data_IF_011646208594
#
_entry.id   IF_011646208594
#
_cell.length_a   1.000
_cell.length_b   1.000
_cell.length_c   1.000
_cell.angle_alpha   90.00
_cell.angle_beta   90.00
_cell.angle_gamma   90.00
#
_symmetry.space_group_name_H-M   'P 1'
#
loop_
_entity.id
_entity.type
_entity.pdbx_description
1 polymer ?
#
# COMPACT_ATOMS: atom_id res chain seq x y z
N UNK A 1 -35.71 -84.40 -41.61
CA UNK A 1 -34.69 -85.44 -41.77
C UNK A 1 -33.25 -85.01 -41.48
N UNK A 2 -32.55 -84.42 -40.21
CA UNK A 2 -31.19 -85.18 -40.10
C UNK A 2 -30.04 -85.73 -40.99
N UNK A 3 -28.95 -84.52 -40.92
CA UNK A 3 -28.14 -84.52 -39.66
C UNK A 3 -27.15 -84.07 -39.71
N UNK A 4 -26.46 -82.60 -39.26
CA UNK A 4 -25.01 -82.79 -38.56
C UNK A 4 -24.17 -83.55 -38.62
N UNK A 5 -22.52 -82.72 -38.34
CA UNK A 5 -21.96 -83.00 -37.60
C UNK A 5 -20.42 -82.15 -38.03
N UNK A 6 -20.39 -81.04 -37.00
CA UNK A 6 -19.87 -80.60 -36.02
C UNK A 6 -18.27 -79.99 -36.59
N UNK A 7 -17.51 -79.19 -35.79
CA UNK A 7 -17.62 -78.84 -34.55
C UNK A 7 -16.28 -78.02 -34.63
N UNK A 8 -16.57 -76.52 -34.39
CA UNK A 8 -15.85 -76.11 -32.44
C UNK A 8 -14.07 -75.86 -32.94
N UNK A 9 -13.73 -74.06 -32.91
CA UNK A 9 -12.78 -73.92 -32.11
C UNK A 9 -12.60 -72.97 -31.95
N UNK A 10 -12.65 -72.07 -31.08
CA UNK A 10 -11.24 -71.13 -30.21
C UNK A 10 -11.61 -69.25 -30.51
N UNK A 11 -11.96 -67.95 -29.70
CA UNK A 11 -11.51 -67.49 -29.40
C UNK A 11 -10.61 -66.39 -29.20
N UNK A 12 -10.05 -65.78 -28.78
CA UNK A 12 -9.77 -64.16 -29.74
C UNK A 12 -8.84 -63.72 -29.76
N UNK A 13 -8.66 -62.48 -30.85
CA UNK A 13 -7.20 -61.89 -30.57
C UNK A 13 -8.26 -60.21 -30.98
N UNK A 14 -8.08 -59.57 -29.43
CA UNK A 14 -8.52 -58.07 -28.96
C UNK A 14 -7.50 -56.81 -29.65
N UNK A 15 -7.59 -56.70 -30.94
CA UNK A 15 -6.79 -55.46 -31.36
C UNK A 15 -6.98 -53.94 -31.05
N UNK A 16 -6.81 -53.76 -29.40
CA UNK A 16 -7.54 -52.74 -29.01
C UNK A 16 -6.53 -51.05 -29.76
N UNK A 17 -7.73 -50.34 -30.37
CA UNK A 17 -7.17 -49.25 -31.11
C UNK A 17 -7.55 -48.23 -29.44
N UNK A 18 -5.75 -47.40 -29.44
CA UNK A 18 -5.51 -46.74 -28.53
C UNK A 18 -5.75 -46.00 -28.97
N UNK A 19 -6.81 -45.00 -28.90
CA UNK A 19 -7.25 -43.52 -29.35
C UNK A 19 -6.88 -42.67 -28.45
N UNK A 20 -5.35 -42.13 -28.96
CA UNK A 20 -4.85 -40.66 -27.93
C UNK A 20 -5.78 -39.59 -28.33
N UNK A 21 -6.41 -39.53 -26.89
CA UNK A 21 -6.77 -38.21 -26.55
C UNK A 21 -5.90 -37.23 -26.54
N UNK A 22 -5.66 -36.41 -27.81
CA UNK A 22 -4.81 -34.78 -27.04
C UNK A 22 -5.87 -33.94 -26.83
N UNK A 23 -5.54 -34.16 -25.14
CA UNK A 23 -6.85 -33.16 -24.40
C UNK A 23 -5.93 -31.43 -24.21
N UNK A 24 -6.24 -31.20 -25.42
CA UNK A 24 -6.29 -29.17 -25.07
C UNK A 24 -6.11 -29.18 -23.60
N UNK A 25 -5.27 -28.91 -22.37
CA UNK A 25 -5.61 -28.53 -21.25
C UNK A 25 -5.57 -26.82 -21.66
N UNK A 26 -6.69 -26.13 -20.97
CA UNK A 26 -7.15 -24.86 -21.13
C UNK A 26 -5.78 -24.48 -20.12
N UNK A 27 -4.76 -23.42 -20.60
CA UNK A 27 -4.25 -22.98 -20.03
C UNK A 27 -4.28 -22.21 -19.01
N UNK A 28 -4.39 -22.53 -17.52
CA UNK A 28 -4.88 -22.28 -16.52
C UNK A 28 -3.96 -20.79 -16.18
N UNK A 29 -4.54 -19.82 -17.58
CA UNK A 29 -4.36 -18.45 -17.05
C UNK A 29 -5.04 -17.92 -15.28
N UNK A 30 -4.11 -17.88 -14.68
CA UNK A 30 -3.76 -17.09 -13.13
C UNK A 30 -4.84 -16.04 -13.68
N UNK A 31 -6.06 -16.14 -13.15
CA UNK A 31 -7.01 -15.13 -12.81
C UNK A 31 -6.19 -14.00 -12.10
N UNK A 32 -5.42 -13.11 -12.93
CA UNK A 32 -5.17 -11.68 -12.18
C UNK A 32 -6.38 -11.13 -11.64
N UNK A 33 -6.95 -10.98 -10.72
CA UNK A 33 -8.17 -10.63 -9.79
C UNK A 33 -8.61 -9.24 -10.75
N UNK A 34 -9.71 -8.87 -11.25
CA UNK A 34 -10.22 -8.27 -11.27
C UNK A 34 -10.15 -6.42 -10.84
N UNK A 35 -9.32 -5.71 -11.51
CA UNK A 35 -8.58 -4.18 -11.20
C UNK A 35 -9.57 -3.19 -11.41
N UNK A 36 -10.35 -2.84 -10.09
CA UNK A 36 -11.05 -1.94 -10.34
C UNK A 36 -10.29 -0.30 -10.76
N UNK A 37 -10.82 0.02 -12.06
CA UNK A 37 -9.75 1.52 -12.42
C UNK A 37 -10.55 2.80 -11.62
N UNK A 38 -9.74 3.36 -10.53
CA UNK A 38 -10.77 4.57 -10.32
C UNK A 38 -10.02 6.17 -10.85
N UNK A 39 -11.28 6.74 -11.86
CA UNK A 39 -11.44 7.75 -12.46
C UNK A 39 -10.67 9.05 -10.99
N UNK A 40 -9.40 9.58 -11.75
CA UNK A 40 -9.74 10.59 -10.54
C UNK A 40 -10.37 11.87 -10.95
N UNK A 41 -11.09 12.07 -11.87
CA UNK A 41 -12.39 12.99 -11.88
C UNK A 41 -13.45 13.08 -11.66
N UNK A 42 -13.51 11.48 -10.23
CA UNK A 42 -14.55 10.77 -9.88
C UNK A 42 -14.48 11.64 -8.31
N UNK A 43 -16.20 11.96 -8.08
CA UNK A 43 -16.61 12.82 -6.74
C UNK A 43 -17.60 12.08 -6.32
N UNK A 44 -17.66 10.87 -4.85
CA UNK A 44 -18.39 10.13 -4.69
C UNK A 44 -19.54 10.94 -3.75
N UNK A 45 -18.93 10.97 -2.70
CA UNK A 45 -19.51 12.26 -1.39
C UNK A 45 -18.86 13.43 -0.91
N UNK A 46 -19.83 14.35 -0.40
CA UNK A 46 -19.24 15.64 0.41
C UNK A 46 -17.78 15.29 1.17
N UNK A 47 -16.71 15.54 1.28
CA UNK A 47 -15.86 15.53 1.94
C UNK A 47 -14.92 14.41 1.76
N UNK A 48 -15.15 13.55 0.42
CA UNK A 48 -14.50 12.30 0.01
C UNK A 48 -14.74 11.97 -1.94
N UNK A 49 -13.53 12.13 -1.92
CA UNK A 49 -13.68 12.10 -3.84
C UNK A 49 -13.65 10.68 -4.04
N UNK A 50 -13.62 9.66 -3.20
CA UNK A 50 -13.76 8.08 -3.97
C UNK A 50 -13.92 7.48 -2.40
N UNK A 51 -15.08 6.42 -2.93
CA UNK A 51 -15.20 5.85 -2.01
C UNK A 51 -14.95 4.13 -1.92
N UNK A 52 -14.33 3.72 -1.37
CA UNK A 52 -14.25 1.83 -1.74
C UNK A 52 -14.74 0.88 -0.77
N UNK A 53 -16.28 0.86 -1.13
CA UNK A 53 -17.23 0.17 -0.53
C UNK A 53 -16.84 -1.54 -0.21
N UNK A 54 -16.37 -1.69 -1.34
CA UNK A 54 -16.06 -3.22 -1.62
C UNK A 54 -14.15 -3.81 -1.44
N UNK A 55 -14.13 -4.94 -0.90
CA UNK A 55 -12.95 -5.86 -0.98
C UNK A 55 -12.75 -5.94 -2.77
N UNK A 56 -11.13 -5.66 -2.90
CA UNK A 56 -10.45 -5.86 -3.52
C UNK A 56 -9.86 -5.02 -4.33
N UNK A 57 -8.95 -5.14 -5.69
CA UNK A 57 -7.80 -4.73 -6.27
C UNK A 57 -8.17 -3.56 -6.60
N UNK A 58 -7.76 -2.40 -6.85
CA UNK A 58 -8.14 -1.18 -7.14
C UNK A 58 -7.01 -0.27 -7.98
N UNK A 59 -6.92 0.66 -8.93
CA UNK A 59 -5.72 1.23 -9.64
C UNK A 59 -5.96 2.59 -9.89
N UNK A 60 -5.31 3.38 -9.48
CA UNK A 60 -5.39 4.93 -9.96
C UNK A 60 -5.49 4.73 -11.51
N UNK A 61 -6.33 5.10 -12.12
CA UNK A 61 -5.87 5.97 -14.07
C UNK A 61 -5.21 6.95 -14.28
N UNK A 62 -4.82 7.97 -13.39
CA UNK A 62 -4.26 8.88 -13.70
C UNK A 62 -3.77 9.97 -12.26
N UNK A 63 -3.62 10.99 -12.42
CA UNK A 63 -3.10 11.94 -11.28
C UNK A 63 -4.55 12.81 -10.78
N UNK A 64 -4.45 12.27 -9.62
CA UNK A 64 -5.87 12.70 -8.50
C UNK A 64 -5.53 14.45 -7.94
N UNK A 65 -6.18 14.76 -8.18
CA UNK A 65 -6.16 16.58 -7.12
C UNK A 65 -7.45 17.09 -6.28
N UNK A 66 -7.53 16.99 -5.14
CA UNK A 66 -7.84 17.26 -3.99
C UNK A 66 -7.80 18.86 -4.14
N UNK A 67 -9.12 19.17 -3.96
CA UNK A 67 -9.02 21.61 -4.10
C UNK A 67 -9.55 21.76 -2.76
N UNK A 68 -9.81 21.29 -1.57
CA UNK A 68 -9.66 21.32 -0.81
C UNK A 68 -9.30 20.90 0.58
N UNK A 69 -8.36 21.48 1.08
CA UNK A 69 -7.45 21.08 2.02
C UNK A 69 -8.04 20.19 3.35
N UNK A 70 -9.73 20.06 3.94
CA UNK A 70 -10.81 19.41 4.44
C UNK A 70 -10.97 17.93 3.47
N UNK A 71 -10.68 17.80 2.16
CA UNK A 71 -11.52 16.59 1.52
C UNK A 71 -10.29 15.80 1.55
N UNK A 72 -10.78 14.50 2.22
CA UNK A 72 -10.03 13.26 1.92
C UNK A 72 -10.15 12.36 0.30
N UNK A 73 -9.24 11.87 -0.19
CA UNK A 73 -8.88 11.77 -1.25
C UNK A 73 -9.92 10.30 -1.71
N UNK A 74 -9.29 9.47 -0.91
CA UNK A 74 -9.72 8.07 -0.92
C UNK A 74 -10.06 7.56 0.70
N UNK A 75 -11.19 6.82 0.35
CA UNK A 75 -12.23 6.61 1.64
C UNK A 75 -11.91 5.04 1.67
N UNK A 76 -11.79 4.40 2.33
CA UNK A 76 -11.75 2.26 2.26
C UNK A 76 -12.55 2.12 3.52
N UNK A 77 -13.68 1.69 3.08
CA UNK A 77 -14.52 1.47 3.39
C UNK A 77 -15.30 -0.27 4.05
N UNK A 78 -13.74 -1.11 2.98
CA UNK A 78 -13.87 -2.48 3.08
C UNK A 78 -12.33 -3.03 3.47
N UNK A 79 -12.53 -4.26 4.10
CA UNK A 79 -11.76 -5.16 4.22
C UNK A 79 -10.71 -5.50 2.68
N UNK A 80 -9.42 -6.06 2.77
CA UNK A 80 -8.34 -6.80 1.69
C UNK A 80 -8.49 -6.16 0.69
N UNK A 81 -8.84 -4.65 1.08
CA UNK A 81 -8.25 -3.53 -0.37
C UNK A 81 -6.89 -3.19 -0.93
N UNK A 82 -6.71 -3.72 -2.13
CA UNK A 82 -5.13 -3.28 -2.62
C UNK A 82 -5.43 -2.24 -3.09
N UNK A 83 -4.69 -0.66 -2.90
CA UNK A 83 -4.65 0.33 -3.97
C UNK A 83 -3.43 0.57 -4.38
N UNK A 84 -3.36 -0.17 -5.79
CA UNK A 84 -2.27 0.26 -6.35
C UNK A 84 -2.24 2.48 -7.21
N UNK A 85 -1.21 2.72 -6.46
CA UNK A 85 -1.59 4.14 -7.07
C UNK A 85 -0.93 4.33 -8.48
N UNK A 86 -0.34 3.08 -8.88
CA UNK A 86 0.42 2.82 -10.50
C UNK A 86 1.62 4.05 -11.17
N UNK A 87 1.78 4.53 -10.17
CA UNK A 87 2.88 5.76 -10.41
C UNK A 87 2.09 6.92 -10.24
N UNK A 88 0.85 7.33 -10.04
CA UNK A 88 -0.07 8.29 -9.89
C UNK A 88 0.60 9.17 -8.98
N UNK A 89 -0.25 10.31 -8.98
CA UNK A 89 0.32 11.70 -7.61
C UNK A 89 -1.55 11.67 -7.18
N UNK A 90 -1.57 11.43 -6.16
CA UNK A 90 -2.78 12.57 -4.97
C UNK A 90 -2.15 13.80 -4.77
N UNK A 91 -2.83 14.55 -5.00
CA UNK A 91 -1.85 15.64 -4.88
C UNK A 91 -3.28 16.79 -4.38
N UNK A 92 -3.17 17.42 -2.78
CA UNK A 92 -4.06 18.26 -2.29
C UNK A 92 -3.64 19.45 -2.32
N UNK A 93 -4.29 20.93 -1.50
CA UNK A 93 -4.25 22.52 -1.54
C UNK A 93 -2.88 22.87 -1.08
N UNK A 94 -2.62 21.89 -0.42
CA UNK A 94 -1.50 22.27 0.83
C UNK A 94 0.30 22.14 0.52
N UNK A 95 0.62 23.16 0.68
CA UNK A 95 2.50 23.46 0.31
C UNK A 95 3.20 23.54 1.79
N UNK A 96 3.74 22.94 1.91
CA UNK A 96 4.86 23.15 2.98
C UNK A 96 6.38 23.56 2.65
N UNK A 97 6.37 24.75 2.88
CA UNK A 97 7.45 25.65 1.96
C UNK A 97 8.51 25.23 2.74
N UNK A 98 10.35 26.09 3.09
CA UNK A 98 10.79 25.64 3.99
C UNK A 98 10.85 25.32 5.17
N UNK A 99 10.74 24.01 5.42
CA UNK A 99 10.90 23.76 7.14
C UNK A 99 11.69 24.45 8.21
N UNK A 100 11.14 24.96 9.18
CA UNK A 100 10.14 24.83 10.32
C UNK A 100 9.22 25.40 10.01
N UNK A 101 8.46 26.57 8.56
CA UNK A 101 7.76 27.15 8.07
C UNK A 101 6.29 26.62 8.20
N UNK A 102 5.20 26.54 8.70
CA UNK A 102 4.06 25.74 8.58
C UNK A 102 3.79 25.54 7.35
N UNK A 103 2.89 24.66 7.43
CA UNK A 103 2.26 24.22 5.94
C UNK A 103 0.95 24.79 5.80
N UNK A 104 0.76 25.40 4.76
CA UNK A 104 -0.70 26.30 4.53
C UNK A 104 -1.24 25.50 2.93
N UNK A 105 -2.32 25.80 3.07
CA UNK A 105 -3.50 25.39 3.87
C UNK A 105 -3.37 24.11 4.32
N UNK A 106 -3.59 24.15 6.07
CA UNK A 106 -3.67 22.96 7.01
C UNK A 106 -5.47 22.39 6.65
N UNK A 107 -6.06 21.19 6.72
CA UNK A 107 -7.30 21.11 7.20
C UNK A 107 -7.43 19.47 7.66
N UNK A 108 -8.51 18.96 7.87
CA UNK A 108 -8.61 17.46 8.13
C UNK A 108 -8.58 16.34 7.33
N UNK A 109 -8.63 16.91 6.24
CA UNK A 109 -8.71 15.99 4.68
C UNK A 109 -7.27 14.96 4.38
N UNK A 110 -7.23 13.67 4.53
CA UNK A 110 -6.14 12.77 3.83
C UNK A 110 -6.11 12.51 2.52
N UNK A 111 -4.86 11.93 2.41
CA UNK A 111 -4.50 11.38 0.91
C UNK A 111 -5.48 10.04 0.83
N UNK A 112 -5.02 9.41 1.86
CA UNK A 112 -6.24 7.81 1.90
C UNK A 112 -6.39 7.49 3.66
N UNK A 113 -7.34 6.79 3.71
CA UNK A 113 -7.75 6.88 5.06
C UNK A 113 -9.21 5.92 5.42
N UNK A 114 -8.28 4.81 6.42
CA UNK A 114 -9.44 3.66 6.73
C UNK A 114 -9.27 3.74 8.13
N UNK A 115 -10.40 3.19 8.81
CA UNK A 115 -10.82 2.97 10.24
C UNK A 115 -11.25 1.70 10.28
N UNK A 116 -10.72 0.68 11.30
CA UNK A 116 -11.27 -0.52 11.55
C UNK A 116 -11.77 -1.38 10.76
N UNK A 117 -10.72 -1.67 9.81
CA UNK A 117 -10.51 -2.30 8.09
C UNK A 117 -9.07 -2.87 8.43
N UNK A 118 -9.30 -4.23 7.62
CA UNK A 118 -8.15 -4.97 8.36
C UNK A 118 -7.73 -5.29 6.35
N UNK A 119 -6.19 -5.88 6.04
CA UNK A 119 -6.28 -5.94 4.90
C UNK A 119 -5.93 -5.17 3.93
N UNK A 120 -5.28 -3.77 4.36
CA UNK A 120 -5.38 -2.51 3.33
C UNK A 120 -3.79 -2.44 2.94
N UNK A 121 -3.52 -2.58 1.76
CA UNK A 121 -2.41 -2.80 0.82
C UNK A 121 -2.65 -1.37 0.27
N UNK A 122 -0.96 -0.55 0.34
CA UNK A 122 -1.19 0.83 -0.43
C UNK A 122 0.20 0.44 -1.13
N UNK A 123 0.29 0.83 -2.12
CA UNK A 123 1.74 0.59 -3.25
C UNK A 123 1.89 1.83 -4.02
N UNK A 124 3.00 2.26 -4.97
CA UNK A 124 3.54 2.51 -5.71
C UNK A 124 2.71 3.77 -6.53
N UNK A 125 3.33 4.87 -5.89
CA UNK A 125 3.06 6.35 -6.25
C UNK A 125 3.00 7.55 -4.96
N UNK A 126 2.43 8.35 -5.44
CA UNK A 126 2.77 9.77 -4.63
C UNK A 126 1.81 10.44 -4.06
N UNK A 127 1.52 10.66 -2.58
CA UNK A 127 0.57 11.27 -2.04
C UNK A 127 0.91 12.29 -1.32
N UNK A 128 0.56 13.91 -1.26
CA UNK A 128 1.27 14.80 -1.42
C UNK A 128 0.62 16.25 -0.95
N UNK A 129 0.58 17.38 -0.27
CA UNK A 129 0.27 18.04 -0.39
C UNK A 129 -1.45 18.04 0.39
N UNK A 130 -1.41 16.83 0.93
CA UNK A 130 -2.88 17.08 1.71
C UNK A 130 -2.67 17.92 3.10
N UNK A 131 -3.84 17.95 3.66
CA UNK A 131 -4.35 18.93 4.23
C UNK A 131 -4.12 18.89 5.86
N UNK A 132 -4.41 17.26 5.99
CA UNK A 132 -3.77 16.58 7.30
C UNK A 132 -2.34 15.81 7.24
N UNK A 133 -2.92 14.42 6.92
CA UNK A 133 -2.02 13.27 6.99
C UNK A 133 -1.87 13.13 5.06
N UNK A 134 -0.87 12.39 4.77
CA UNK A 134 -0.43 11.43 3.70
C UNK A 134 -1.57 10.01 3.26
N UNK A 135 -1.44 9.29 4.09
CA UNK A 135 -1.85 8.35 4.59
C UNK A 135 -3.05 8.21 6.29
N UNK A 136 -3.44 7.85 6.39
CA UNK A 136 -3.91 7.52 8.03
C UNK A 136 -4.91 6.52 8.31
N UNK A 137 -4.24 5.11 8.84
CA UNK A 137 -4.69 3.78 8.60
C UNK A 137 -4.53 3.31 10.64
N UNK A 138 -5.86 3.53 10.80
CA UNK A 138 -6.08 2.68 11.96
C UNK A 138 -6.40 1.33 11.84
N UNK A 139 -6.09 0.53 11.51
CA UNK A 139 -6.45 -0.98 10.88
C UNK A 139 -5.79 -1.90 11.07
N UNK A 140 -6.09 -3.11 11.16
CA UNK A 140 -5.01 -4.44 12.08
C UNK A 140 -3.97 -5.00 11.20
N UNK A 141 -3.62 -4.64 9.91
CA UNK A 141 -3.08 -4.99 8.85
C UNK A 141 -2.89 -4.24 7.74
N UNK A 142 -2.14 -3.38 7.52
CA UNK A 142 -1.49 -2.53 7.08
C UNK A 142 -0.29 -2.77 6.33
N UNK A 143 0.02 -2.67 4.82
CA UNK A 143 1.00 -2.94 4.10
C UNK A 143 1.36 -1.62 3.49
N UNK A 144 2.09 -0.55 3.23
CA UNK A 144 2.79 0.39 2.93
C UNK A 144 3.76 -0.03 1.75
N UNK A 145 3.78 0.25 0.78
CA UNK A 145 5.63 -0.43 -0.51
C UNK A 145 5.37 0.60 -1.60
N UNK A 146 6.41 1.20 -1.72
CA UNK A 146 6.57 2.19 -2.75
C UNK A 146 6.09 3.26 -2.93
N UNK A 147 5.78 4.28 -1.82
CA UNK A 147 5.11 5.25 -1.51
C UNK A 147 6.07 6.17 -0.93
N UNK A 148 5.61 7.76 -2.10
CA UNK A 148 6.16 9.13 -1.48
C UNK A 148 5.31 9.60 -0.81
N UNK A 149 5.24 9.82 0.56
CA UNK A 149 4.27 10.64 1.64
C UNK A 149 4.90 11.91 1.78
N UNK A 150 4.74 13.03 1.38
CA UNK A 150 5.31 14.46 1.27
C UNK A 150 4.75 15.28 1.09
N UNK A 151 5.00 16.68 2.31
CA UNK A 151 4.48 18.16 1.98
C UNK A 151 2.77 17.72 2.63
N UNK A 152 2.84 16.96 3.35
CA UNK A 152 1.60 17.15 3.98
C UNK A 152 1.70 17.79 5.48
N UNK A 153 0.14 18.40 5.49
CA UNK A 153 -0.08 19.46 6.73
C UNK A 153 0.09 19.38 7.47
N UNK A 154 -0.31 17.67 8.23
CA UNK A 154 0.49 17.03 9.49
C UNK A 154 1.73 16.05 9.43
N UNK A 155 1.17 15.18 8.51
CA UNK A 155 2.06 14.24 8.34
C UNK A 155 2.22 13.28 7.17
N UNK A 156 3.35 12.79 7.59
CA UNK A 156 3.44 11.14 6.06
C UNK A 156 2.40 10.45 6.31
N UNK A 157 2.64 9.46 7.15
CA UNK A 157 2.19 8.63 7.29
C UNK A 157 1.38 8.32 8.86
N UNK A 158 0.47 7.72 8.71
CA UNK A 158 -0.08 6.98 10.44
C UNK A 158 -0.59 5.81 10.10
N UNK A 159 -0.05 4.83 11.08
CA UNK A 159 -0.91 3.53 10.94
C UNK A 159 -0.75 3.13 12.58
N UNK A 160 -1.60 1.90 12.61
CA UNK A 160 -1.89 0.86 14.07
C UNK A 160 -1.88 -0.79 13.53
N UNK A 161 -0.55 -0.88 13.88
CA UNK A 161 -0.21 -2.28 13.45
C UNK A 161 0.04 -2.44 11.55
N UNK A 162 1.50 -2.93 11.29
CA UNK A 162 1.55 -3.20 10.19
C UNK A 162 3.20 -3.16 9.55
N UNK A 163 3.47 -2.72 8.41
CA UNK A 163 4.45 -2.12 7.70
C UNK A 163 5.09 -1.33 6.64
N UNK A 164 5.53 -0.75 6.59
CA UNK A 164 5.77 0.11 5.45
C UNK A 164 7.52 -0.21 4.93
N UNK A 165 7.01 0.04 3.92
CA UNK A 165 8.82 -0.62 3.15
C UNK A 165 8.97 0.09 1.54
N UNK A 166 10.46 0.28 1.58
CA UNK A 166 10.99 1.08 0.25
C UNK A 166 10.31 2.12 0.07
N UNK A 167 9.89 3.29 0.77
CA UNK A 167 8.87 4.12 1.08
C UNK A 167 9.68 5.44 1.54
N UNK A 168 9.30 6.53 0.77
CA UNK A 168 9.47 8.12 1.70
C UNK A 168 9.12 8.75 2.16
N UNK A 169 9.38 9.19 3.62
CA UNK A 169 8.49 10.66 3.69
C UNK A 169 9.19 12.03 4.08
N UNK A 170 8.85 12.51 3.44
CA UNK A 170 9.88 13.91 3.22
C UNK A 170 9.19 15.24 3.34
N UNK A 171 9.35 16.36 4.04
CA UNK A 171 8.56 17.53 4.18
C UNK A 171 7.61 17.36 4.55
N UNK A 172 7.07 16.92 5.69
CA UNK A 172 5.70 17.11 6.13
C UNK A 172 5.97 17.90 7.10
N UNK A 173 4.43 18.27 8.02
CA UNK A 173 4.39 19.23 8.68
C UNK A 173 4.42 18.61 10.12
N UNK A 174 5.09 17.39 10.45
CA UNK A 174 4.73 16.85 11.74
C UNK A 174 5.80 15.30 11.46
N UNK A 175 5.04 14.34 12.10
CA UNK A 175 5.90 12.89 11.71
C UNK A 175 6.36 12.88 10.14
N UNK A 176 7.52 11.94 9.59
CA UNK A 176 7.60 11.03 8.77
C UNK A 176 6.17 9.95 9.06
N UNK A 177 6.43 9.36 9.86
CA UNK A 177 6.26 8.01 10.36
C UNK A 177 5.59 8.06 11.34
N UNK A 178 4.80 8.01 11.70
CA UNK A 178 3.79 7.68 13.00
C UNK A 178 2.88 6.50 13.71
N UNK A 179 2.95 5.87 14.57
CA UNK A 179 1.93 4.69 14.59
C UNK A 179 2.78 4.06 16.31
N UNK A 180 1.86 2.92 16.02
CA UNK A 180 1.94 1.87 17.13
C UNK A 180 2.13 0.46 16.47
N UNK A 181 2.91 -0.37 16.97
CA UNK A 181 2.88 -1.78 16.65
C UNK A 181 3.51 -1.87 15.01
N UNK A 182 4.47 -1.43 14.68
CA UNK A 182 5.14 -0.84 13.73
C UNK A 182 6.24 -2.00 13.01
N UNK A 183 6.37 -2.13 11.66
CA UNK A 183 7.56 -2.84 10.94
C UNK A 183 8.36 -1.66 10.02
N UNK A 184 9.11 -1.17 9.82
CA UNK A 184 9.46 0.11 9.48
C UNK A 184 10.77 -0.46 8.51
N UNK A 185 10.84 -0.76 7.48
CA UNK A 185 12.15 -1.04 6.89
C UNK A 185 12.30 -0.51 5.41
N UNK A 186 13.48 -0.09 4.87
CA UNK A 186 14.12 -0.15 3.58
C UNK A 186 13.77 1.77 3.40
N UNK A 187 13.14 2.55 4.61
CA UNK A 187 12.63 4.07 4.13
C UNK A 187 13.56 5.10 4.05
N UNK A 188 13.31 6.26 3.51
CA UNK A 188 14.21 7.28 3.95
C UNK A 188 13.01 8.35 4.67
N UNK A 189 13.37 9.10 5.13
CA UNK A 189 12.41 9.72 5.89
C UNK A 189 12.98 11.15 6.07
N UNK A 190 13.28 12.11 6.05
CA UNK A 190 14.29 13.23 5.50
C UNK A 190 12.74 14.62 5.69
N UNK A 191 13.35 15.51 6.88
CA UNK A 191 13.10 16.91 6.73
C UNK A 191 12.06 16.82 6.92
N UNK A 192 11.05 16.11 7.82
CA UNK A 192 9.85 16.70 8.87
C UNK A 192 10.38 17.49 9.45
N UNK A 193 9.39 18.26 10.19
CA UNK A 193 8.84 18.93 11.11
C UNK A 193 9.15 18.41 12.53
N UNK A 194 8.82 17.27 12.84
CA UNK A 194 8.90 16.49 13.49
C UNK A 194 10.22 15.36 13.71
N UNK A 195 9.65 13.84 14.09
CA UNK A 195 10.75 12.88 14.10
C UNK A 195 10.13 12.30 12.83
N UNK A 196 11.54 12.03 12.00
CA UNK A 196 10.86 10.84 10.80
C UNK A 196 10.52 9.82 10.88
N UNK A 197 10.90 9.19 12.16
CA UNK A 197 9.87 7.80 12.95
C UNK A 197 9.55 8.55 14.17
N UNK A 198 8.28 8.18 14.62
CA UNK A 198 7.70 7.98 15.71
C UNK A 198 7.25 6.84 15.97
N UNK A 199 7.17 5.40 16.19
CA UNK A 199 6.64 4.31 16.93
C UNK A 199 6.52 4.28 18.84
N UNK A 200 6.10 3.19 18.64
CA UNK A 200 5.57 2.78 20.30
C UNK A 200 5.14 1.21 19.59
N UNK A 201 4.94 0.45 21.56
CA UNK A 201 4.62 -0.72 21.44
C UNK A 201 5.66 -1.92 20.66
N UNK A 202 5.50 -2.62 20.35
CA UNK A 202 6.41 -3.82 19.54
C UNK A 202 6.97 -3.41 18.05
N UNK A 203 7.15 -2.13 17.73
CA UNK A 203 7.48 -1.69 16.87
C UNK A 203 8.80 -1.89 16.19
N UNK A 204 9.32 -2.25 15.58
CA UNK A 204 10.98 -2.54 15.00
C UNK A 204 11.01 -1.74 13.65
N UNK A 205 12.51 -1.21 13.28
CA UNK A 205 12.94 -0.77 12.19
C UNK A 205 14.20 -1.14 11.65
N UNK A 206 14.96 -1.42 10.56
CA UNK A 206 15.89 -1.64 10.16
C UNK A 206 16.37 -0.77 8.72
N UNK A 207 17.41 -1.00 8.60
CA UNK A 207 17.75 -0.31 6.90
C UNK A 207 17.29 0.94 6.44
N UNK A 208 17.08 1.71 7.45
CA UNK A 208 16.11 3.10 7.41
C UNK A 208 16.98 4.22 7.16
N UNK A 209 16.92 5.29 6.25
CA UNK A 209 17.85 6.60 5.99
C UNK A 209 17.27 7.64 6.77
N UNK A 210 17.25 8.55 7.79
CA UNK A 210 17.33 9.42 8.63
C UNK A 210 18.11 10.52 8.31
N UNK A 211 17.16 11.83 8.02
CA UNK A 211 18.30 12.83 7.69
C UNK A 211 17.38 14.57 8.15
N UNK A 212 17.65 15.15 8.58
CA UNK A 212 17.02 16.73 9.37
C UNK A 212 16.08 16.65 9.05
N UNK A 213 15.67 15.37 9.89
CA UNK A 213 14.19 15.61 10.97
C UNK A 213 14.13 16.18 11.82
N UNK A 214 12.93 17.09 12.79
CA UNK A 214 12.88 17.23 13.83
C UNK A 214 14.01 18.42 14.38
N UNK A 215 14.38 19.27 13.55
CA UNK A 215 15.55 20.61 13.24
C UNK A 215 16.75 19.90 13.41
N UNK A 216 17.39 18.38 12.73
CA UNK A 216 18.27 17.88 12.89
C UNK A 216 18.46 17.56 14.28
N UNK A 217 17.57 17.28 15.61
CA UNK A 217 17.74 16.83 16.43
C UNK A 217 17.76 15.06 16.29
N UNK A 218 16.88 14.45 17.32
CA UNK A 218 16.54 13.20 17.45
C UNK A 218 15.64 12.99 15.90
N UNK A 219 15.77 11.99 15.62
CA UNK A 219 15.37 11.48 14.31
C UNK A 219 14.05 10.40 14.79
N UNK A 220 14.63 9.58 15.63
CA UNK A 220 13.65 8.48 16.03
C UNK A 220 13.31 8.61 17.33
N UNK A 221 11.97 8.37 17.59
CA UNK A 221 12.10 7.53 19.55
C UNK A 221 12.84 6.21 19.61
N UNK A 222 12.84 5.26 18.72
CA UNK A 222 13.23 4.18 19.07
C UNK A 222 15.00 4.02 18.72
N UNK A 223 15.06 3.11 19.74
CA UNK A 223 16.62 2.43 19.90
C UNK A 223 17.01 1.78 18.75
N UNK A 224 18.15 2.28 18.01
CA UNK A 224 18.06 1.15 16.91
C UNK A 224 19.70 -0.13 17.87
N UNK A 225 19.64 -1.00 17.34
CA UNK A 225 20.27 -2.39 17.50
C UNK A 225 21.68 -2.11 16.41
N UNK A 226 22.78 -2.27 16.41
CA UNK A 226 23.31 -2.06 15.31
C UNK A 226 23.51 -2.89 14.08
N UNK A 227 22.98 -4.34 14.65
CA UNK A 227 22.61 -4.87 13.66
C UNK A 227 21.48 -4.62 12.85
N UNK A 228 20.86 -3.47 12.77
CA UNK A 228 19.60 -3.28 12.37
C UNK A 228 20.06 -1.97 10.99
N UNK A 229 21.10 -1.86 10.61
CA UNK A 229 21.54 -0.60 10.07
C UNK A 229 21.07 0.35 9.44
N UNK A 230 20.68 0.91 10.79
CA UNK A 230 19.66 2.36 10.14
C UNK A 230 20.29 3.56 10.36
N UNK A 231 20.26 4.65 9.57
CA UNK A 231 21.14 5.68 9.80
C UNK A 231 21.02 6.84 9.58
N UNK A 232 20.98 7.64 11.15
CA UNK A 232 20.81 8.78 11.14
C UNK A 232 21.91 9.88 11.01
N UNK A 233 21.20 11.01 10.32
CA UNK A 233 22.06 11.85 10.08
C UNK A 233 23.58 11.55 9.47
N UNK A 234 24.02 10.51 8.67
CA UNK A 234 25.26 10.10 8.05
C UNK A 234 25.91 9.17 8.92
N UNK A 235 25.28 8.83 9.97
CA UNK A 235 26.08 7.85 10.85
C UNK A 235 24.94 7.22 11.58
N UNK A 236 25.46 5.91 11.98
CA UNK A 236 24.78 4.81 12.66
C UNK A 236 23.68 5.41 13.18
N UNK A 237 22.36 5.00 13.56
CA UNK A 237 21.18 5.37 14.60
C UNK A 237 21.76 5.04 16.13
N UNK A 238 21.33 5.90 17.49
CA UNK A 238 21.97 5.55 18.38
C UNK A 238 20.59 5.52 19.11
#
# INVERSE_FOLDING_TARGET
MRNQIMRNRILPQLAGLALLALQLAPGISAAAGQVTMIDPGRADKPGFLVVIEQAGNYRLSGNMKVLDANTTAIEINADNVTLDLNGHVIQGPTRCQQLPAPCWPSGVGNGVHAVGRNGIAIKNGIIQGMGNYGVYLETNSVSLDHIVVNRNGHGGAVFFGGSISNSVAEGNGGYGIFGVDLKVRSNVMRGNQMLGLAAFGRSSFSNNQFKGNNNNAAQTNLKSGAADRNVCNAAACQ
#
